data_IF_370716960109
#
_entry.id   IF_370716960109
#
_cell.length_a   1.000
_cell.length_b   1.000
_cell.length_c   1.000
_cell.angle_alpha   90.00
_cell.angle_beta   90.00
_cell.angle_gamma   90.00
#
_symmetry.space_group_name_H-M   'P 1'
#
loop_
_entity.id
_entity.type
_entity.pdbx_description
1 polymer ?
#
# COMPACT_ATOMS: atom_id res chain seq x y z
N UNK A 1 -7.75 21.44 1.81
CA UNK A 1 -8.42 21.09 2.80
C UNK A 1 -9.65 20.63 2.72
N UNK A 2 -9.57 19.39 3.79
CA UNK A 2 -10.81 18.92 3.23
C UNK A 2 -11.51 18.38 4.83
N UNK A 3 -12.52 19.21 5.54
CA UNK A 3 -13.42 19.08 6.76
C UNK A 3 -14.81 17.83 6.43
N UNK A 4 -13.95 17.07 7.40
CA UNK A 4 -15.82 16.25 7.50
C UNK A 4 -15.88 15.78 8.51
N UNK A 5 -17.24 15.51 8.98
CA UNK A 5 -17.98 15.04 9.93
C UNK A 5 -17.71 13.18 10.13
N UNK A 6 -17.05 12.65 11.08
CA UNK A 6 -16.86 10.87 10.90
C UNK A 6 -18.30 10.66 10.96
N UNK A 7 -19.09 11.35 12.12
CA UNK A 7 -20.78 10.48 12.01
C UNK A 7 -21.45 11.41 12.18
N UNK A 8 -22.02 11.73 10.86
CA UNK A 8 -22.96 13.38 10.06
C UNK A 8 -24.34 13.24 10.85
N UNK A 9 -24.73 11.86 11.12
CA UNK A 9 -26.15 11.35 11.91
C UNK A 9 -26.15 12.12 12.61
N UNK A 10 -25.78 12.07 13.82
CA UNK A 10 -25.86 13.05 15.15
C UNK A 10 -26.29 14.61 14.95
N UNK A 11 -25.94 14.86 13.72
CA UNK A 11 -26.68 16.36 13.31
C UNK A 11 -27.90 16.68 13.55
N UNK A 12 -28.23 15.69 12.99
CA UNK A 12 -29.77 15.27 13.20
C UNK A 12 -30.42 15.42 14.57
N UNK A 13 -29.79 15.14 15.73
CA UNK A 13 -29.76 15.50 16.87
C UNK A 13 -30.56 16.93 16.96
N UNK A 14 -29.75 17.75 16.40
CA UNK A 14 -29.78 18.97 16.45
C UNK A 14 -31.27 19.24 16.04
N UNK A 15 -31.87 19.01 14.87
CA UNK A 15 -33.49 19.28 15.21
C UNK A 15 -34.64 18.46 16.02
N UNK A 16 -33.87 17.79 17.24
CA UNK A 16 -34.64 17.47 18.36
C UNK A 16 -34.73 18.89 19.05
N UNK A 17 -33.68 19.70 18.92
CA UNK A 17 -33.62 21.06 19.87
C UNK A 17 -35.02 21.92 20.17
N UNK A 18 -35.39 22.32 18.62
CA UNK A 18 -36.51 23.46 18.89
C UNK A 18 -37.66 22.39 19.21
N UNK A 19 -37.55 21.13 18.85
CA UNK A 19 -39.09 20.38 19.18
C UNK A 19 -39.20 20.23 20.95
N UNK A 20 -38.14 19.93 21.90
CA UNK A 20 -38.09 20.10 23.19
C UNK A 20 -38.76 21.47 23.63
N UNK A 21 -37.70 22.19 22.89
CA UNK A 21 -38.31 23.51 23.24
C UNK A 21 -39.66 23.90 22.76
N UNK A 22 -40.52 23.28 22.23
CA UNK A 22 -41.39 23.63 22.26
C UNK A 22 -42.78 22.85 22.60
N UNK A 23 -42.17 21.84 22.93
CA UNK A 23 -42.68 20.52 23.97
C UNK A 23 -42.59 21.05 26.00
N UNK A 24 -41.66 21.61 26.06
CA UNK A 24 -41.40 22.61 27.26
C UNK A 24 -42.47 23.39 27.48
N UNK A 25 -42.53 24.52 26.27
CA UNK A 25 -43.48 25.85 26.69
C UNK A 25 -45.01 24.98 26.71
N UNK A 26 -45.37 24.23 25.97
CA UNK A 26 -46.31 23.72 26.15
C UNK A 26 -46.90 23.08 27.35
N UNK A 27 -45.85 22.22 27.77
CA UNK A 27 -45.93 21.49 29.02
C UNK A 27 -45.79 22.18 30.37
N UNK A 28 -45.04 23.01 30.15
CA UNK A 28 -45.09 24.62 31.44
C UNK A 28 -45.96 24.99 31.47
N UNK A 29 -46.88 24.10 32.55
CA UNK A 29 -47.83 24.67 33.77
C UNK A 29 -47.44 25.45 34.48
N UNK A 30 -47.69 26.53 34.71
CA UNK A 30 -47.65 28.07 35.31
C UNK A 30 -48.16 27.16 36.80
N UNK A 31 -47.28 27.13 37.79
CA UNK A 31 -47.17 26.96 38.90
C UNK A 31 -47.88 28.50 39.66
N UNK A 32 -49.27 28.02 39.99
CA UNK A 32 -49.99 29.26 40.49
C UNK A 32 -50.27 29.14 41.72
N UNK A 33 -49.82 29.98 42.69
CA UNK A 33 -50.42 30.15 43.96
C UNK A 33 -50.49 31.21 44.46
N UNK A 34 -51.80 30.75 44.97
CA UNK A 34 -52.82 31.61 45.47
C UNK A 34 -52.75 32.93 46.93
N UNK A 35 -51.92 33.55 46.92
CA UNK A 35 -51.50 34.19 47.90
C UNK A 35 -52.84 35.42 48.20
N UNK A 36 -53.04 35.55 49.94
CA UNK A 36 -53.65 36.35 50.17
C UNK A 36 -53.62 37.83 50.29
N UNK A 37 -52.57 37.83 50.12
CA UNK A 37 -52.06 39.29 49.73
C UNK A 37 -51.03 39.81 49.17
N UNK A 38 -51.44 40.64 47.80
CA UNK A 38 -50.08 41.04 46.99
C UNK A 38 -48.87 41.96 47.32
N UNK A 39 -49.35 42.89 48.46
CA UNK A 39 -48.43 43.62 48.76
C UNK A 39 -46.79 43.33 49.17
N UNK A 40 -46.81 42.26 50.13
CA UNK A 40 -45.81 42.30 50.60
C UNK A 40 -44.84 41.20 49.30
N UNK A 41 -45.33 40.75 47.88
CA UNK A 41 -45.17 40.39 47.02
C UNK A 41 -44.31 40.81 45.68
N UNK A 42 -44.92 42.28 45.62
CA UNK A 42 -44.61 43.32 44.57
C UNK A 42 -43.03 44.14 44.90
N UNK A 43 -42.44 43.71 45.91
CA UNK A 43 -41.36 44.33 46.31
C UNK A 43 -40.25 42.97 45.46
N UNK A 44 -40.09 42.11 45.92
CA UNK A 44 -39.64 40.33 45.10
C UNK A 44 -39.59 39.92 44.29
N UNK A 45 -41.25 40.58 43.39
CA UNK A 45 -41.31 39.85 41.90
C UNK A 45 -40.67 40.96 40.87
N UNK A 46 -40.21 42.27 41.39
CA UNK A 46 -39.64 43.05 40.14
C UNK A 46 -37.82 42.96 40.38
N UNK A 47 -37.37 41.81 40.86
CA UNK A 47 -36.04 41.73 40.22
C UNK A 47 -36.10 40.71 38.83
N UNK A 48 -36.00 41.68 37.62
CA UNK A 48 -35.21 41.28 36.42
C UNK A 48 -35.12 39.85 35.57
N UNK A 49 -35.87 39.67 35.88
CA UNK A 49 -36.70 38.46 35.37
C UNK A 49 -36.31 38.04 34.52
N UNK A 50 -35.95 38.79 33.28
CA UNK A 50 -35.95 38.64 31.82
C UNK A 50 -34.87 38.19 30.84
N UNK A 51 -34.20 39.38 31.26
CA UNK A 51 -32.83 39.51 30.56
C UNK A 51 -31.99 37.91 31.48
N UNK A 52 -31.69 37.54 32.18
CA UNK A 52 -30.76 36.47 32.86
C UNK A 52 -31.31 34.94 32.95
N UNK A 53 -32.76 35.12 32.60
CA UNK A 53 -33.39 33.70 32.53
C UNK A 53 -33.07 33.39 31.11
N UNK A 54 -32.99 34.29 29.73
CA UNK A 54 -32.78 34.06 28.70
C UNK A 54 -31.71 33.59 28.26
N UNK A 55 -30.66 34.34 28.60
CA UNK A 55 -29.22 34.15 28.55
C UNK A 55 -29.18 32.19 29.25
N UNK A 56 -29.58 31.89 30.33
CA UNK A 56 -29.39 31.07 30.78
C UNK A 56 -30.30 29.72 30.07
N UNK A 57 -30.79 29.99 29.86
CA UNK A 57 -31.87 29.20 28.84
C UNK A 57 -30.62 29.13 27.08
N UNK A 58 -30.71 30.20 26.58
CA UNK A 58 -29.61 30.35 25.19
C UNK A 58 -28.25 29.50 25.63
N UNK A 59 -27.87 29.22 26.90
CA UNK A 59 -26.33 29.00 27.17
C UNK A 59 -26.59 27.30 26.96
N UNK A 60 -27.98 27.00 27.83
CA UNK A 60 -28.02 24.93 27.84
C UNK A 60 -28.21 25.10 26.23
N UNK A 61 -29.22 25.81 25.95
CA UNK A 61 -29.36 25.23 24.08
C UNK A 61 -28.01 25.27 23.65
N UNK A 62 -27.07 26.73 23.69
CA UNK A 62 -25.92 26.21 23.30
C UNK A 62 -24.81 25.30 23.51
N UNK A 63 -24.82 24.90 24.86
CA UNK A 63 -23.72 24.04 25.50
C UNK A 63 -24.92 22.09 24.84
N UNK A 64 -25.90 22.05 24.98
CA UNK A 64 -26.52 21.16 24.23
C UNK A 64 -26.01 20.98 22.37
N UNK A 65 -26.52 22.13 21.36
CA UNK A 65 -25.85 21.68 20.27
C UNK A 65 -24.48 21.90 19.98
N UNK A 66 -23.38 22.17 21.08
CA UNK A 66 -21.98 21.59 21.05
C UNK A 66 -21.76 20.19 21.65
N UNK A 67 -22.54 20.15 22.50
CA UNK A 67 -22.25 18.44 22.44
C UNK A 67 -22.44 17.53 21.31
N UNK A 68 -24.02 17.94 20.73
CA UNK A 68 -23.70 16.89 19.50
C UNK A 68 -22.83 17.23 18.53
N UNK A 69 -22.88 18.45 17.95
CA UNK A 69 -21.74 19.01 17.32
C UNK A 69 -20.57 17.90 17.22
N UNK A 70 -19.80 17.87 18.84
CA UNK A 70 -18.92 17.13 19.50
C UNK A 70 -19.00 15.70 19.32
N UNK A 71 -20.07 15.21 19.16
CA UNK A 71 -20.47 13.59 18.98
C UNK A 71 -20.54 13.56 16.95
N UNK A 72 -20.57 13.87 16.78
CA UNK A 72 -20.32 14.27 15.33
C UNK A 72 -19.04 13.99 14.83
N UNK A 73 -18.08 14.36 15.55
CA UNK A 73 -16.83 14.19 15.54
C UNK A 73 -16.36 14.90 14.56
N UNK A 74 -16.57 16.86 14.42
CA UNK A 74 -15.71 17.11 13.62
C UNK A 74 -14.05 16.64 13.36
N UNK A 75 -14.05 16.87 11.81
CA UNK A 75 -12.14 16.29 12.03
C UNK A 75 -11.88 17.21 10.48
N UNK A 76 -10.60 17.36 10.77
CA UNK A 76 -9.72 18.00 9.70
C UNK A 76 -8.80 17.52 9.53
N UNK A 77 -8.47 17.71 7.85
CA UNK A 77 -7.70 16.69 7.20
C UNK A 77 -6.14 17.58 7.49
N UNK A 78 -5.62 16.86 8.63
CA UNK A 78 -3.79 17.79 8.81
C UNK A 78 -3.10 17.53 8.31
N UNK A 79 -3.00 16.50 7.00
CA UNK A 79 -2.12 15.77 6.39
C UNK A 79 -1.85 14.32 5.81
N UNK A 80 -1.14 13.85 4.83
CA UNK A 80 -0.89 12.57 4.82
C UNK A 80 -0.51 11.52 5.79
N UNK A 81 -0.94 10.72 6.06
CA UNK A 81 -0.03 10.04 6.96
C UNK A 81 1.55 9.89 6.35
N UNK A 82 2.51 9.66 7.49
CA UNK A 82 3.84 9.61 6.70
C UNK A 82 3.58 8.47 6.26
N UNK A 83 3.82 7.82 4.96
CA UNK A 83 3.91 6.69 4.04
C UNK A 83 4.18 5.96 5.25
N UNK A 84 3.87 4.70 6.23
CA UNK A 84 4.67 3.41 6.39
C UNK A 84 4.87 2.82 4.24
N UNK A 85 6.01 2.83 4.25
CA UNK A 85 5.79 2.40 2.55
C UNK A 85 5.28 0.58 2.55
N UNK A 86 4.56 0.16 2.47
CA UNK A 86 4.00 -1.04 2.15
C UNK A 86 4.89 -1.50 0.90
N UNK A 87 6.12 -1.90 1.41
CA UNK A 87 7.01 -2.42 0.54
C UNK A 87 6.31 -3.36 -0.25
N UNK A 88 6.76 -4.04 -1.38
CA UNK A 88 6.25 -4.70 -2.54
C UNK A 88 7.49 -6.04 -1.91
N UNK A 89 6.66 -6.81 -1.77
CA UNK A 89 7.81 -8.23 -1.81
C UNK A 89 7.96 -8.92 -2.77
N UNK A 90 8.91 -8.86 -3.30
CA UNK A 90 9.30 -9.10 -4.66
C UNK A 90 10.75 -10.33 -4.59
N UNK A 91 9.87 -11.55 -5.66
CA UNK A 91 10.85 -12.43 -5.58
C UNK A 91 11.65 -12.89 -7.18
N UNK A 92 12.94 -12.64 -7.27
CA UNK A 92 13.52 -12.44 -8.88
C UNK A 92 13.76 -14.11 -8.98
N UNK A 93 13.57 -14.77 -10.07
CA UNK A 93 13.90 -16.47 -10.76
C UNK A 93 14.77 -15.75 -11.85
N UNK A 94 16.05 -16.12 -11.51
CA UNK A 94 16.97 -15.53 -12.46
C UNK A 94 17.54 -16.89 -13.27
N UNK A 95 17.64 -17.35 -14.58
CA UNK A 95 18.22 -18.16 -15.40
C UNK A 95 19.71 -18.01 -15.44
N UNK A 96 20.34 -19.05 -15.06
CA UNK A 96 21.63 -19.18 -15.21
C UNK A 96 22.28 -21.07 -15.92
N UNK A 97 21.05 -20.97 -16.82
CA UNK A 97 21.88 -21.69 -17.49
C UNK A 97 23.18 -21.58 -18.34
N UNK A 98 23.49 -22.41 -19.56
CA UNK A 98 24.82 -22.28 -20.73
C UNK A 98 24.04 -21.26 -21.44
N UNK A 99 23.05 -21.30 -21.94
CA UNK A 99 22.59 -20.26 -23.13
C UNK A 99 23.19 -18.86 -22.50
N UNK A 100 22.64 -18.74 -21.45
CA UNK A 100 22.86 -17.30 -21.03
C UNK A 100 23.70 -16.79 -20.94
N UNK A 101 24.96 -17.32 -21.29
CA UNK A 101 26.08 -17.07 -21.65
C UNK A 101 26.42 -16.52 -23.18
N UNK A 102 25.26 -16.40 -23.57
CA UNK A 102 25.82 -15.72 -24.81
C UNK A 102 25.86 -14.32 -25.28
N UNK A 103 26.53 -14.21 -25.81
CA UNK A 103 27.04 -12.32 -25.76
C UNK A 103 26.47 -11.71 -27.04
N UNK A 104 25.18 -11.23 -26.56
CA UNK A 104 24.29 -10.63 -27.76
C UNK A 104 23.89 -9.42 -27.33
N UNK A 105 24.18 -9.10 -25.94
CA UNK A 105 24.08 -7.52 -25.12
C UNK A 105 25.29 -6.73 -25.62
N UNK A 106 25.01 -5.40 -24.95
CA UNK A 106 26.13 -4.36 -25.05
C UNK A 106 25.97 -3.93 -24.29
N UNK A 107 27.06 -3.74 -22.97
CA UNK A 107 27.22 -2.68 -22.12
C UNK A 107 28.62 -1.54 -21.87
N UNK A 108 28.18 -0.86 -22.03
CA UNK A 108 29.12 0.65 -21.93
C UNK A 108 30.23 0.62 -23.44
N UNK A 109 29.31 -0.06 -24.85
CA UNK A 109 29.87 -0.49 -25.91
C UNK A 109 30.72 -1.76 -25.84
N UNK A 110 30.87 -2.41 -25.05
CA UNK A 110 31.28 -3.59 -25.20
C UNK A 110 30.83 -5.00 -25.17
N UNK A 111 30.62 -6.01 -26.05
CA UNK A 111 29.91 -7.00 -26.10
C UNK A 111 30.12 -7.65 -24.58
N UNK A 112 28.61 -8.51 -24.35
CA UNK A 112 28.78 -9.09 -22.80
C UNK A 112 27.51 -10.35 -23.05
N UNK A 113 27.51 -10.97 -21.98
CA UNK A 113 26.70 -11.93 -22.00
C UNK A 113 25.30 -11.74 -21.37
N UNK A 114 24.27 -12.63 -21.33
CA UNK A 114 23.25 -12.15 -20.89
C UNK A 114 23.21 -11.84 -19.27
N UNK A 115 23.92 -12.93 -18.84
CA UNK A 115 23.89 -12.73 -17.06
C UNK A 115 24.52 -11.47 -16.66
N UNK A 116 25.53 -11.49 -17.57
CA UNK A 116 26.34 -9.91 -17.02
C UNK A 116 25.45 -8.60 -16.83
N UNK A 117 24.56 -8.79 -18.35
CA UNK A 117 23.35 -7.62 -18.37
C UNK A 117 22.64 -7.78 -17.14
N UNK A 118 21.58 -8.83 -17.20
CA UNK A 118 20.94 -8.92 -16.65
C UNK A 118 21.14 -8.64 -14.81
N UNK A 119 22.60 -9.13 -14.41
CA UNK A 119 22.96 -8.85 -12.78
C UNK A 119 23.16 -7.37 -12.99
N UNK A 120 23.53 -6.45 -13.73
CA UNK A 120 23.44 -5.41 -13.64
C UNK A 120 22.07 -4.40 -13.81
N UNK A 121 21.57 -4.63 -14.41
CA UNK A 121 20.24 -4.64 -14.63
C UNK A 121 19.78 -4.43 -13.62
N UNK A 122 19.55 -5.77 -12.52
CA UNK A 122 19.01 -6.14 -11.25
C UNK A 122 19.46 -4.86 -10.47
N UNK A 123 20.73 -5.04 -10.06
CA UNK A 123 21.32 -4.30 -9.57
C UNK A 123 20.63 -2.80 -9.43
N UNK A 124 20.75 -2.29 -10.13
CA UNK A 124 19.75 -1.00 -10.64
C UNK A 124 18.44 -0.87 -10.21
N UNK A 125 17.93 -1.89 -10.70
CA UNK A 125 16.33 -2.04 -10.08
C UNK A 125 16.17 -2.11 -8.54
N UNK A 126 17.41 -3.20 -8.34
CA UNK A 126 17.61 -3.26 -6.12
C UNK A 126 17.40 -2.04 -6.11
N UNK A 127 18.54 -0.72 -6.63
CA UNK A 127 19.25 0.87 -5.85
C UNK A 127 17.54 1.51 -5.58
N UNK A 128 16.93 1.50 -7.00
CA UNK A 128 15.75 2.40 -6.97
C UNK A 128 14.16 1.70 -5.84
N UNK A 129 14.77 0.80 -5.00
CA UNK A 129 13.08 0.20 -4.55
C UNK A 129 13.98 -0.12 -3.18
N UNK A 130 14.51 1.11 -2.00
CA UNK A 130 14.82 1.27 -0.79
C UNK A 130 14.00 0.53 0.30
N UNK A 131 12.59 0.28 -0.09
CA UNK A 131 11.78 0.09 0.83
C UNK A 131 10.79 -1.33 0.53
N UNK A 132 11.48 -1.86 -0.40
CA UNK A 132 10.95 -3.28 -1.18
C UNK A 132 11.78 -4.24 -0.43
N UNK A 133 11.06 -5.89 0.28
CA UNK A 133 11.56 -6.90 0.20
C UNK A 133 11.98 -7.57 -1.00
N UNK A 134 13.17 -7.23 -1.42
CA UNK A 134 13.99 -8.47 -2.77
C UNK A 134 14.47 -9.59 -2.48
N UNK A 135 13.90 -10.48 -2.86
CA UNK A 135 14.43 -12.23 -2.59
C UNK A 135 14.80 -12.75 -4.02
N UNK A 136 15.76 -13.66 -4.03
CA UNK A 136 16.51 -14.22 -5.21
C UNK A 136 16.12 -15.64 -5.56
N UNK A 137 15.95 -16.35 -6.47
CA UNK A 137 15.79 -17.42 -6.70
C UNK A 137 16.83 -17.79 -7.96
N UNK A 138 17.89 -18.48 -8.32
CA UNK A 138 17.93 -19.27 -9.18
C UNK A 138 18.32 -20.20 -9.91
N UNK A 139 18.37 -21.12 -11.11
CA UNK A 139 18.28 -22.17 -11.90
C UNK A 139 18.48 -22.35 -12.77
N UNK A 140 18.93 -23.27 -13.23
CA UNK A 140 19.24 -23.79 -14.35
C UNK A 140 18.51 -25.27 -14.62
N UNK A 141 19.32 -26.45 -14.24
CA UNK A 141 18.88 -28.02 -14.34
C UNK A 141 18.16 -28.43 -13.48
N UNK A 142 18.40 -27.20 -11.97
CA UNK A 142 17.28 -27.07 -10.19
C UNK A 142 17.44 -25.88 -10.23
N UNK A 143 16.67 -25.79 -9.30
CA UNK A 143 16.58 -24.09 -8.76
C UNK A 143 16.95 -24.26 -7.80
N UNK A 144 17.59 -23.16 -7.01
CA UNK A 144 18.44 -23.07 -5.21
C UNK A 144 17.73 -21.73 -5.16
N UNK A 145 17.40 -21.31 -3.83
CA UNK A 145 17.23 -20.06 -3.43
C UNK A 145 18.75 -18.91 -3.13
N UNK A 146 19.24 -18.07 -3.86
CA UNK A 146 20.13 -17.29 -3.46
C UNK A 146 20.26 -16.46 -2.51
N UNK A 147 18.94 -15.55 -2.15
CA UNK A 147 19.11 -15.21 -0.88
C UNK A 147 17.02 -15.03 -0.58
N UNK A 148 17.20 -15.18 0.41
CA UNK A 148 15.53 -14.92 0.92
C UNK A 148 15.27 -13.08 0.93
N UNK A 149 13.85 -13.07 0.61
CA UNK A 149 13.11 -11.94 0.54
C UNK A 149 14.28 -10.92 2.28
N UNK A 150 14.91 -9.71 1.61
CA UNK A 150 15.30 -9.37 2.10
C UNK A 150 15.23 -7.63 2.17
N UNK A 151 15.57 -6.80 2.95
CA UNK A 151 15.57 -5.16 2.86
C UNK A 151 17.18 -4.67 2.65
N UNK A 152 17.72 -5.94 3.10
CA UNK A 152 19.74 -5.76 3.32
C UNK A 152 20.10 -5.68 1.74
N UNK A 153 19.59 -4.64 0.80
CA UNK A 153 20.05 -4.20 -0.81
C UNK A 153 21.77 -4.74 -0.63
N UNK A 154 22.37 -4.47 0.10
CA UNK A 154 23.86 -4.66 0.00
C UNK A 154 24.20 -5.95 -0.06
N UNK A 155 23.68 -6.70 0.97
CA UNK A 155 23.86 -7.89 0.63
C UNK A 155 23.31 -8.50 -0.31
N UNK A 156 22.48 -8.51 -0.74
CA UNK A 156 21.87 -8.83 -2.26
C UNK A 156 22.68 -8.69 -3.36
N UNK A 157 23.40 -7.39 -3.29
CA UNK A 157 23.86 -7.20 -4.46
C UNK A 157 25.53 -7.59 -4.39
N UNK A 158 25.81 -7.87 -3.33
CA UNK A 158 26.97 -8.86 -2.88
C UNK A 158 27.01 -10.72 -3.71
N UNK A 159 25.99 -10.83 -3.26
CA UNK A 159 25.35 -12.22 -3.60
C UNK A 159 25.04 -11.95 -5.47
N UNK A 160 24.24 -11.47 -5.87
CA UNK A 160 24.04 -11.06 -7.45
C UNK A 160 25.74 -11.39 -8.14
N UNK A 161 26.56 -9.98 -7.48
CA UNK A 161 28.22 -10.13 -8.50
C UNK A 161 28.48 -11.61 -7.97
N UNK A 162 28.47 -12.54 -7.30
CA UNK A 162 29.29 -14.10 -6.68
C UNK A 162 28.49 -14.61 -7.61
N UNK A 163 27.51 -14.80 -8.24
CA UNK A 163 26.72 -15.38 -9.35
C UNK A 163 27.11 -15.83 -10.15
N UNK A 164 27.18 -16.99 -10.73
CA UNK A 164 27.88 -17.71 -12.37
C UNK A 164 27.05 -19.00 -13.15
N UNK A 165 27.18 -18.63 -13.85
CA UNK A 165 26.50 -19.88 -14.38
C UNK A 165 26.99 -21.39 -14.33
N UNK A 166 26.21 -21.94 -13.69
CA UNK A 166 26.08 -23.12 -13.44
C UNK A 166 26.21 -24.31 -14.20
N UNK A 167 27.29 -24.40 -14.79
CA UNK A 167 27.78 -25.33 -16.26
C UNK A 167 26.67 -26.22 -16.18
N UNK A 168 25.32 -26.59 -15.32
CA UNK A 168 24.53 -27.60 -15.81
C UNK A 168 23.95 -27.57 -17.09
N UNK A 169 23.64 -28.39 -17.62
CA UNK A 169 22.44 -28.42 -18.88
C UNK A 169 21.05 -28.38 -18.92
N UNK A 170 20.17 -27.51 -19.30
CA UNK A 170 18.81 -27.48 -18.83
C UNK A 170 18.44 -26.46 -18.19
N UNK A 171 17.12 -26.11 -18.76
CA UNK A 171 16.41 -25.12 -17.88
C UNK A 171 15.10 -25.69 -17.66
N UNK A 172 14.72 -25.08 -16.10
CA UNK A 172 13.70 -25.78 -15.00
C UNK A 172 13.02 -24.82 -15.24
N UNK A 173 12.36 -23.81 -15.57
CA UNK A 173 11.66 -22.84 -15.41
C UNK A 173 10.52 -23.28 -14.16
N UNK A 174 10.06 -23.95 -14.49
CA UNK A 174 8.75 -24.78 -13.67
C UNK A 174 8.98 -24.51 -11.76
N UNK A 175 10.68 -25.07 -11.88
CA UNK A 175 10.88 -25.45 -10.99
C UNK A 175 11.56 -24.11 -10.34
N UNK A 176 12.16 -23.58 -10.86
CA UNK A 176 12.61 -21.77 -10.66
C UNK A 176 11.48 -20.71 -10.32
N UNK A 177 10.59 -20.75 -10.49
CA UNK A 177 8.73 -20.22 -10.28
C UNK A 177 8.45 -20.50 -9.07
N UNK A 178 8.77 -22.37 -8.80
CA UNK A 178 7.90 -22.80 -7.51
C UNK A 178 8.72 -22.23 -6.63
N UNK A 179 9.80 -22.08 -6.49
CA UNK A 179 11.23 -21.69 -5.57
C UNK A 179 11.03 -19.93 -5.29
N UNK A 180 10.67 -19.27 -6.04
CA UNK A 180 10.36 -18.09 -6.09
C UNK A 180 8.67 -17.92 -5.39
N UNK A 181 7.80 -18.59 -6.12
CA UNK A 181 6.95 -18.28 -5.20
C UNK A 181 6.75 -18.63 -3.81
N UNK A 182 7.59 -19.61 -3.15
CA UNK A 182 7.36 -20.56 -1.99
C UNK A 182 8.22 -19.37 -1.06
N UNK A 183 8.80 -18.61 -1.80
CA UNK A 183 9.90 -17.97 -0.90
C UNK A 183 8.29 -16.02 0.14
N UNK A 184 7.53 -15.85 -1.21
CA UNK A 184 6.76 -15.27 -0.75
C UNK A 184 5.33 -15.68 -0.62
N UNK A 185 5.30 -17.00 -0.28
CA UNK A 185 3.93 -17.29 0.53
C UNK A 185 3.19 -17.00 1.69
N UNK A 186 4.76 -17.01 2.71
CA UNK A 186 3.77 -16.30 4.76
C UNK A 186 4.61 -14.79 4.07
N UNK A 187 4.70 -14.31 3.26
CA UNK A 187 4.18 -12.93 3.61
C UNK A 187 3.02 -12.00 3.25
N UNK A 188 2.96 -11.31 4.05
CA UNK A 188 1.70 -10.83 4.28
C UNK A 188 1.69 -9.13 3.69
N UNK A 189 2.72 -8.65 2.97
CA UNK A 189 2.27 -7.49 2.16
C UNK A 189 0.79 -7.64 1.24
N UNK A 190 0.72 -6.57 0.77
CA UNK A 190 -0.28 -6.11 0.01
C UNK A 190 -0.19 -6.63 -1.46
N UNK A 191 1.16 -6.84 -2.42
CA UNK A 191 1.40 -6.96 -3.38
C UNK A 191 2.99 -7.52 -3.13
N UNK A 192 2.36 -8.89 -4.14
CA UNK A 192 3.43 -9.87 -4.11
C UNK A 192 4.04 -10.02 -5.27
N UNK A 193 5.39 -10.05 -5.37
CA UNK A 193 5.45 -10.41 -7.40
C UNK A 193 6.53 -11.14 -7.23
N UNK A 194 6.40 -11.99 -8.31
CA UNK A 194 7.87 -12.87 -9.22
C UNK A 194 8.27 -12.10 -10.27
N UNK A 195 9.38 -11.86 -10.57
CA UNK A 195 10.07 -11.16 -11.96
C UNK A 195 11.02 -12.81 -12.25
N UNK A 196 10.20 -13.28 -13.26
CA UNK A 196 11.29 -14.47 -13.94
C UNK A 196 11.93 -14.49 -15.38
N UNK A 197 13.31 -14.10 -14.88
CA UNK A 197 13.95 -13.97 -16.49
C UNK A 197 15.10 -14.90 -16.57
N UNK A 198 14.57 -15.71 -18.34
CA UNK A 198 14.92 -16.94 -18.95
C UNK A 198 15.18 -16.27 -20.24
N UNK A 199 16.31 -16.88 -21.09
CA UNK A 199 16.61 -17.04 -22.18
C UNK A 199 16.21 -17.95 -23.18
N UNK A 200 15.69 -19.18 -22.80
CA UNK A 200 15.20 -20.53 -23.21
C UNK A 200 13.62 -21.20 -22.87
N UNK A 201 13.39 -22.40 -23.47
CA UNK A 201 12.65 -23.15 -23.12
C UNK A 201 13.02 -24.04 -22.12
N UNK A 202 11.31 -24.74 -21.51
CA UNK A 202 11.46 -25.58 -20.41
C UNK A 202 11.74 -26.91 -20.48
N UNK A 203 13.14 -27.38 -20.33
CA UNK A 203 13.36 -28.76 -20.90
C UNK A 203 14.30 -29.67 -19.94
N UNK A 204 14.60 -28.82 -18.43
CA UNK A 204 14.83 -29.94 -17.38
C UNK A 204 13.21 -29.42 -16.25
N UNK A 205 13.63 -30.36 -14.98
CA UNK A 205 13.24 -30.09 -13.68
C UNK A 205 11.42 -30.84 -13.78
N UNK A 206 10.99 -31.54 -12.90
CA UNK A 206 10.04 -32.38 -12.90
C UNK A 206 8.47 -31.59 -12.58
N UNK A 207 8.60 -29.94 -12.60
CA UNK A 207 7.50 -28.98 -12.55
C UNK A 207 6.81 -28.67 -13.60
N UNK A 208 5.75 -28.51 -14.43
CA UNK A 208 5.84 -27.88 -15.41
C UNK A 208 5.37 -26.51 -15.33
N UNK A 209 5.53 -25.73 -15.73
CA UNK A 209 5.99 -23.69 -15.55
C UNK A 209 4.48 -23.36 -15.42
N UNK A 210 3.15 -24.00 -16.53
CA UNK A 210 1.87 -23.86 -16.37
C UNK A 210 1.45 -23.89 -14.63
N UNK A 211 1.94 -25.32 -14.47
CA UNK A 211 1.72 -25.75 -12.85
C UNK A 211 1.79 -24.74 -11.58
N UNK A 212 3.32 -24.40 -12.08
CA UNK A 212 3.88 -23.52 -11.01
C UNK A 212 3.09 -22.05 -11.03
N UNK A 213 2.96 -21.58 -12.26
CA UNK A 213 1.76 -20.30 -12.10
C UNK A 213 0.45 -20.50 -11.83
N UNK A 214 0.08 -21.66 -11.96
CA UNK A 214 -1.83 -22.22 -10.88
C UNK A 214 -1.83 -21.67 -9.19
N UNK A 215 -0.04 -22.05 -8.66
CA UNK A 215 0.12 -22.50 -7.79
C UNK A 215 0.35 -21.34 -7.34
N UNK A 216 1.24 -20.06 -8.36
CA UNK A 216 1.12 -18.36 -7.91
C UNK A 216 0.05 -17.79 -7.97
N UNK A 217 -1.04 -18.10 -8.92
CA UNK A 217 -2.18 -17.62 -8.96
C UNK A 217 -2.94 -18.05 -7.62
N UNK A 218 -3.05 -19.10 -7.07
CA UNK A 218 -3.75 -19.10 -6.14
C UNK A 218 -3.13 -19.03 -4.76
N UNK A 219 -1.85 -18.08 -4.60
CA UNK A 219 -1.73 -17.50 -3.71
C UNK A 219 -1.65 -15.91 -4.08
N UNK A 220 -2.46 -15.53 -4.85
CA UNK A 220 -2.14 -13.85 -4.85
C UNK A 220 -0.84 -13.67 -5.54
N UNK A 221 -0.12 -14.47 -6.15
CA UNK A 221 1.12 -13.88 -6.12
C UNK A 221 0.88 -13.34 -8.22
N UNK A 222 1.64 -12.23 -8.86
CA UNK A 222 1.78 -12.05 -9.99
C UNK A 222 2.78 -12.32 -10.67
N UNK A 223 3.09 -12.44 -11.80
CA UNK A 223 4.80 -13.41 -12.26
C UNK A 223 4.17 -12.46 -13.79
N UNK A 224 5.38 -11.47 -13.34
CA UNK A 224 6.23 -11.02 -14.50
C UNK A 224 7.30 -12.06 -15.60
N UNK A 225 6.71 -12.39 -16.49
CA UNK A 225 8.32 -12.97 -17.24
C UNK A 225 8.57 -12.09 -18.22
N UNK A 226 10.51 -12.28 -18.25
CA UNK A 226 10.98 -11.72 -19.24
C UNK A 226 11.78 -12.63 -19.96
N UNK A 227 11.28 -12.37 -21.30
CA UNK A 227 12.27 -13.29 -22.25
C UNK A 227 13.36 -12.38 -22.88
N UNK A 228 15.05 -13.47 -22.36
CA UNK A 228 16.11 -12.35 -22.90
C UNK A 228 16.55 -12.80 -24.05
N UNK A 229 17.09 -11.92 -24.92
CA UNK A 229 17.82 -12.71 -26.14
C UNK A 229 17.36 -11.87 -27.58
N UNK A 230 18.50 -11.66 -28.52
CA UNK A 230 18.05 -11.20 -30.06
C UNK A 230 16.87 -12.37 -30.86
N UNK A 231 16.48 -12.35 -31.62
CA UNK A 231 15.72 -13.11 -32.27
C UNK A 231 16.92 -13.24 -33.61
N UNK A 232 16.69 -14.86 -33.52
CA UNK A 232 17.59 -15.35 -35.09
C UNK A 232 19.00 -16.14 -33.90
N UNK A 233 20.66 -16.07 -34.67
CA UNK A 233 21.42 -16.54 -33.83
C UNK A 233 21.61 -15.62 -32.57
N UNK A 234 22.61 -16.16 -31.68
CA UNK A 234 23.42 -15.32 -30.97
C UNK A 234 24.85 -16.01 -30.94
N UNK A 235 26.03 -14.85 -30.74
CA UNK A 235 27.18 -15.59 -30.79
C UNK A 235 27.40 -16.24 -29.36
N UNK A 236 27.75 -17.76 -29.04
CA UNK A 236 27.97 -17.96 -27.77
C UNK A 236 29.34 -18.43 -27.59
N UNK A 237 30.28 -17.53 -26.59
CA UNK A 237 31.61 -18.31 -26.62
C UNK A 237 31.88 -19.64 -26.14
N UNK A 238 32.76 -20.94 -27.20
CA UNK A 238 32.68 -21.97 -27.07
C UNK A 238 34.40 -22.66 -26.31
N UNK A 239 35.14 -21.42 -26.25
CA UNK A 239 36.41 -21.69 -26.18
C UNK A 239 37.34 -20.33 -26.24
N UNK A 240 38.85 -20.82 -25.98
CA UNK A 240 39.75 -19.31 -26.17
C UNK A 240 40.79 -20.66 -28.03
N UNK A 241 41.26 -19.48 -28.63
CA UNK A 241 42.12 -20.07 -29.78
C UNK A 241 43.46 -20.60 -28.93
N UNK A 242 44.50 -20.79 -29.76
CA UNK A 242 45.67 -21.02 -29.29
C UNK A 242 46.78 -19.63 -29.05
N UNK A 243 45.82 -18.40 -29.85
CA UNK A 243 46.39 -16.80 -29.72
C UNK A 243 45.14 -16.24 -27.89
N UNK A 244 44.63 -16.89 -27.38
CA UNK A 244 44.26 -16.80 -26.33
C UNK A 244 42.67 -15.58 -26.66
N UNK A 245 42.37 -15.90 -28.04
CA UNK A 245 41.11 -14.99 -28.16
C UNK A 245 39.84 -15.99 -28.39
N UNK A 246 38.79 -15.25 -28.16
CA UNK A 246 37.24 -15.79 -27.78
C UNK A 246 36.97 -16.45 -29.13
N UNK A 247 36.33 -18.03 -28.88
CA UNK A 247 35.92 -18.59 -30.21
C UNK A 247 34.63 -18.73 -30.08
N UNK A 248 34.06 -18.15 -30.93
CA UNK A 248 32.34 -18.18 -31.32
C UNK A 248 31.34 -19.17 -32.14
N UNK A 249 30.74 -19.87 -31.50
CA UNK A 249 29.62 -20.47 -32.40
C UNK A 249 28.43 -19.69 -32.22
N UNK A 250 27.59 -19.66 -33.79
CA UNK A 250 26.13 -19.19 -33.65
C UNK A 250 25.49 -20.48 -32.84
N UNK A 251 24.14 -20.23 -32.17
CA UNK A 251 23.34 -21.02 -31.16
C UNK A 251 21.91 -20.10 -31.90
N UNK A 252 21.00 -20.98 -31.85
CA UNK A 252 19.87 -20.37 -32.18
C UNK A 252 19.23 -19.95 -31.04
N UNK A 253 18.42 -18.78 -30.85
CA UNK A 253 17.50 -18.95 -29.73
C UNK A 253 16.30 -18.81 -29.99
N UNK A 254 15.82 -19.40 -29.15
CA UNK A 254 14.57 -20.53 -29.15
C UNK A 254 14.02 -20.20 -27.57
N UNK A 255 13.51 -18.90 -27.32
CA UNK A 255 12.52 -18.27 -26.52
C UNK A 255 11.24 -18.87 -26.52
N UNK A 256 10.51 -19.51 -25.66
CA UNK A 256 9.26 -20.05 -25.55
C UNK A 256 8.42 -18.94 -24.78
N UNK A 257 8.11 -18.02 -26.00
CA UNK A 257 7.15 -16.69 -25.72
C UNK A 257 5.85 -17.00 -25.55
N UNK A 258 5.09 -18.07 -25.62
CA UNK A 258 4.10 -18.62 -25.58
C UNK A 258 3.88 -19.16 -24.09
N UNK A 259 4.45 -19.98 -23.81
CA UNK A 259 4.69 -20.35 -22.39
C UNK A 259 5.10 -19.16 -21.54
N UNK A 260 5.74 -18.19 -21.43
CA UNK A 260 6.24 -17.13 -20.90
C UNK A 260 4.96 -16.14 -20.87
N UNK A 261 4.30 -16.17 -21.97
CA UNK A 261 3.06 -15.05 -22.16
C UNK A 261 1.80 -15.79 -21.25
N UNK A 262 1.62 -16.95 -21.45
CA UNK A 262 0.62 -17.76 -20.65
C UNK A 262 0.80 -17.76 -19.44
N UNK A 263 1.96 -17.85 -18.66
CA UNK A 263 2.38 -17.73 -17.30
C UNK A 263 1.85 -16.43 -16.76
N UNK A 264 2.46 -15.48 -17.36
CA UNK A 264 2.16 -14.04 -16.81
C UNK A 264 0.55 -13.45 -17.06
N UNK A 265 -0.31 -13.85 -18.03
CA UNK A 265 -1.66 -13.70 -18.15
C UNK A 265 -2.32 -14.45 -16.91
N UNK A 266 -1.99 -15.61 -16.94
CA UNK A 266 -2.50 -16.60 -15.59
C UNK A 266 -2.69 -16.22 -14.03
N UNK A 267 -1.22 -15.29 -13.63
CA UNK A 267 -1.49 -14.67 -12.68
C UNK A 267 -1.75 -13.33 -12.49
N UNK A 268 -2.45 -12.75 -14.21
CA UNK A 268 -2.28 -11.35 -14.05
C UNK A 268 -0.88 -10.06 -13.79
N UNK A 269 0.22 -10.81 -14.42
CA UNK A 269 1.10 -10.18 -14.59
C UNK A 269 1.54 -9.60 -16.55
N UNK A 270 2.39 -9.85 -16.77
CA UNK A 270 2.56 -9.20 -18.36
C UNK A 270 4.52 -10.09 -18.82
N UNK A 271 3.86 -10.53 -19.80
CA UNK A 271 5.01 -10.64 -20.68
C UNK A 271 5.98 -9.82 -21.44
N UNK A 272 7.20 -9.60 -21.43
CA UNK A 272 7.79 -8.95 -22.21
C UNK A 272 9.02 -9.58 -22.86
N UNK A 273 9.65 -8.93 -23.60
CA UNK A 273 10.77 -9.58 -24.33
C UNK A 273 11.91 -8.30 -24.37
N UNK A 274 12.95 -8.79 -23.54
CA UNK A 274 14.36 -7.59 -23.86
C UNK A 274 15.30 -8.61 -24.79
N UNK A 275 15.67 -7.69 -26.08
CA UNK A 275 16.46 -8.00 -27.45
C UNK A 275 17.83 -7.24 -27.08
N UNK A 276 18.16 -5.94 -26.11
CA UNK A 276 18.55 -5.17 -25.80
C UNK A 276 18.62 -4.56 -24.15
N UNK A 277 20.23 -4.43 -23.72
CA UNK A 277 20.11 -3.74 -22.15
C UNK A 277 19.47 -2.51 -22.02
N UNK A 278 19.28 -1.75 -23.28
CA UNK A 278 18.33 -0.49 -23.00
C UNK A 278 16.45 -0.88 -22.63
N UNK A 279 15.92 -1.87 -23.76
CA UNK A 279 15.11 -2.52 -23.50
C UNK A 279 14.67 -3.33 -21.86
N UNK A 280 15.78 -3.63 -21.65
CA UNK A 280 15.46 -5.09 -19.88
C UNK A 280 15.48 -3.84 -18.81
N UNK A 281 16.64 -2.56 -19.12
CA UNK A 281 16.14 -1.80 -18.33
C UNK A 281 14.48 -1.32 -18.30
N UNK A 282 14.13 -0.21 -19.60
CA UNK A 282 12.43 0.18 -19.37
C UNK A 282 11.84 -0.83 -18.94
N UNK A 283 11.65 -2.27 -19.41
CA UNK A 283 11.38 -3.05 -18.45
C UNK A 283 11.11 -3.24 -17.10
N UNK A 284 11.66 -3.06 -16.16
CA UNK A 284 12.26 -2.97 -15.16
C UNK A 284 11.67 -1.75 -14.85
N UNK A 285 11.86 -0.59 -15.28
CA UNK A 285 11.07 0.92 -15.10
C UNK A 285 9.56 0.78 -15.21
N UNK A 286 9.02 0.21 -15.99
CA UNK A 286 7.47 -0.37 -16.56
C UNK A 286 6.84 -1.41 -15.04
N UNK A 287 7.36 -2.20 -14.69
CA UNK A 287 7.20 -2.87 -13.51
C UNK A 287 7.25 -2.30 -12.37
N UNK A 288 7.78 -1.39 -12.27
CA UNK A 288 8.04 -0.66 -11.00
C UNK A 288 6.89 0.52 -10.52
N UNK A 289 6.92 0.79 -12.11
CA UNK A 289 5.66 1.74 -12.52
C UNK A 289 4.44 1.39 -12.11
N UNK A 290 3.80 -0.08 -12.31
CA UNK A 290 2.79 -1.06 -12.36
C UNK A 290 2.47 -1.12 -11.09
N UNK A 291 3.27 -1.61 -10.26
CA UNK A 291 2.87 -1.92 -8.90
C UNK A 291 3.09 -1.00 -7.99
N UNK A 292 3.72 0.19 -8.32
CA UNK A 292 4.00 1.39 -7.72
C UNK A 292 2.13 2.52 -7.41
N UNK A 293 1.67 2.08 -8.81
CA UNK A 293 0.27 2.65 -8.92
C UNK A 293 -0.72 1.83 -8.31
N UNK A 294 -0.49 0.74 -8.30
CA UNK A 294 -1.58 -0.33 -7.19
C UNK A 294 -1.59 0.01 -5.24
N UNK A 295 0.14 0.35 -5.25
CA UNK A 295 0.25 1.09 -3.78
C UNK A 295 -0.61 2.07 -3.39
N UNK A 296 -0.24 3.06 -4.53
CA UNK A 296 -0.67 4.26 -4.26
C UNK A 296 -1.99 4.70 -4.03
N UNK A 297 -3.06 3.92 -4.56
CA UNK A 297 -4.69 3.84 -4.29
C UNK A 297 -5.08 3.96 -2.92
N UNK A 298 -4.16 3.75 -1.43
CA UNK A 298 -5.02 3.54 -0.57
C UNK A 298 -3.99 4.84 0.14
N UNK A 299 -4.31 5.63 0.12
CA UNK A 299 -3.87 7.36 1.19
C UNK A 299 -4.59 7.33 2.45
N UNK A 300 -4.06 6.95 3.44
CA UNK A 300 -4.73 7.09 4.23
C UNK A 300 -4.02 8.41 4.81
N UNK A 301 -5.53 9.25 4.83
CA UNK A 301 -5.46 10.95 5.46
C UNK A 301 -4.82 10.72 7.41
N UNK A 302 -4.41 11.54 7.33
CA UNK A 302 -4.12 11.70 8.99
C UNK A 302 -5.52 12.77 9.64
N UNK A 303 -6.53 12.73 9.97
CA UNK A 303 -7.23 12.99 10.65
C UNK A 303 -6.89 13.68 12.19
N UNK A 304 -7.30 15.36 12.42
CA UNK A 304 -7.28 15.72 13.70
C UNK A 304 -8.41 15.86 14.10
N UNK A 305 -9.14 15.34 15.24
CA UNK A 305 -10.12 15.24 16.20
C UNK A 305 -10.58 16.36 16.71
N UNK A 306 -11.26 17.25 16.19
CA UNK A 306 -11.65 18.70 17.06
C UNK A 306 -13.01 18.39 17.80
N UNK A 307 -13.25 16.95 18.30
CA UNK A 307 -14.05 16.71 19.13
C UNK A 307 -13.69 17.47 20.57
N UNK A 308 -13.00 17.54 20.95
CA UNK A 308 -12.26 18.39 22.47
C UNK A 308 -12.88 19.61 22.39
N UNK A 309 -12.72 20.25 21.49
CA UNK A 309 -12.89 21.90 21.53
C UNK A 309 -14.50 22.24 21.20
N UNK A 310 -15.15 21.07 21.02
CA UNK A 310 -16.82 21.19 21.14
C UNK A 310 -17.67 20.51 22.87
N UNK A 311 -16.93 19.57 22.63
CA UNK A 311 -17.39 19.10 24.19
C UNK A 311 -17.03 19.68 25.31
N UNK A 312 -15.85 19.97 25.82
CA UNK A 312 -15.41 20.92 26.68
C UNK A 312 -16.06 22.41 26.64
N UNK A 313 -16.41 23.00 26.28
CA UNK A 313 -17.14 24.02 25.94
C UNK A 313 -18.81 24.04 26.12
N UNK A 314 -18.84 23.21 25.63
CA UNK A 314 -20.33 22.93 25.66
C UNK A 314 -20.71 22.41 27.18
N UNK A 315 -20.15 21.41 27.82
CA UNK A 315 -20.30 20.61 29.16
C UNK A 315 -19.53 21.98 29.57
N UNK A 316 -18.65 22.92 29.97
CA UNK A 316 -18.72 23.69 31.07
C UNK A 316 -20.02 24.68 30.86
N UNK A 317 -20.50 25.35 29.81
CA UNK A 317 -21.73 25.98 30.00
C UNK A 317 -23.28 25.14 30.79
N UNK A 318 -22.90 24.09 30.66
CA UNK A 318 -23.74 22.99 30.78
C UNK A 318 -24.01 23.42 32.89
N UNK A 319 -22.70 22.69 32.75
CA UNK A 319 -21.78 23.13 34.33
C UNK A 319 -22.22 24.63 35.03
N UNK A 320 -22.14 25.52 34.36
CA UNK A 320 -22.14 26.78 34.79
C UNK A 320 -23.59 27.22 34.69
N UNK A 321 -24.37 27.02 33.93
CA UNK A 321 -25.71 26.90 34.17
C UNK A 321 -26.21 25.87 35.73
N UNK A 322 -26.17 24.85 35.74
CA UNK A 322 -25.86 24.39 36.83
C UNK A 322 -26.20 24.60 37.94
N UNK A 323 -24.51 25.05 38.09
CA UNK A 323 -24.13 26.23 39.18
C UNK A 323 -25.20 27.61 39.75
N UNK A 324 -25.22 28.06 39.10
CA UNK A 324 -25.89 29.46 38.77
C UNK A 324 -27.29 29.21 39.09
N UNK A 325 -27.77 28.17 38.19
CA UNK A 325 -29.58 28.16 38.81
C UNK A 325 -29.67 27.47 40.37
N UNK A 326 -28.46 26.92 40.55
CA UNK A 326 -28.58 25.98 42.01
C UNK A 326 -28.25 27.50 43.34
N UNK A 327 -27.31 28.10 42.90
CA UNK A 327 -26.80 28.99 43.99
C UNK A 327 -27.29 30.52 43.90
N UNK A 328 -27.09 30.66 42.76
CA UNK A 328 -27.32 32.38 42.49
C UNK A 328 -28.63 32.97 42.34
N UNK A 329 -29.54 31.77 41.54
CA UNK A 329 -30.86 32.17 41.22
C UNK A 329 -32.02 30.68 41.66
N UNK A 330 -31.21 30.30 42.27
CA UNK A 330 -32.63 29.53 43.30
C UNK A 330 -33.80 29.90 43.38
N UNK A 331 -34.60 28.87 42.59
CA UNK A 331 -36.55 28.80 42.29
C UNK A 331 -36.61 28.55 43.60
N UNK A 332 -36.99 29.33 44.36
CA UNK A 332 -37.98 28.57 45.91
C UNK A 332 -39.46 27.72 45.09
N UNK A 333 -39.24 26.78 45.40
CA UNK A 333 -40.50 26.09 44.65
C UNK A 333 -41.97 26.48 44.52
#
# INVERSE_FOLDING_TARGET
MNFRFESPWWLLALLALPILEWHRRRTAREAVFVYSSLTLVKGILQMNRTLASRLLLAARWLGLALLIVGMARPQWAVGKAPRKASGVDIAVALDLSVSMLSEDFELKGERVDRVTVAKDTLKEFIENRPNDRIGLAVFSSQAYIAAPPTLDHEFLRRHIDRMEVLGEQGTAIGAGLSAAVNRLRELKSKSRIVILLTDGQNNAGNVPPLTAAEAAQSLGVKVYTIGVGIRGNAPMPVGRDAFGRKVYRQVAVDIDEDTLTRIADRTGGKYFRADSTKTLRSIYEEIDRLEKTEVETHQNVLYAEWMVWCVAPGAALLLLELIVCNTVWRRLP
#
